data_IF_903257683400
#
_entry.id   IF_903257683400
#
_cell.length_a   1.000
_cell.length_b   1.000
_cell.length_c   1.000
_cell.angle_alpha   90.00
_cell.angle_beta   90.00
_cell.angle_gamma   90.00
#
_symmetry.space_group_name_H-M   'P 1'
#
loop_
_entity.id
_entity.type
_entity.pdbx_description
1 polymer ?
#
# COMPACT_ATOMS: atom_id res chain seq x y z
N UNK A 1 8.27 -35.44 21.51
CA UNK A 1 9.06 -36.25 20.37
C UNK A 1 8.55 -36.06 18.83
N UNK A 2 9.39 -35.20 18.33
CA UNK A 2 9.22 -34.63 17.65
C UNK A 2 9.36 -35.05 16.26
N UNK A 3 8.75 -35.99 15.86
CA UNK A 3 9.35 -36.71 14.43
C UNK A 3 10.10 -36.01 13.62
N UNK A 4 11.04 -36.66 13.81
CA UNK A 4 12.29 -36.39 12.76
C UNK A 4 11.88 -37.24 11.32
N UNK A 5 10.85 -36.34 10.10
CA UNK A 5 10.29 -36.98 9.41
C UNK A 5 11.45 -36.65 8.44
N UNK A 6 12.24 -37.87 8.03
CA UNK A 6 13.36 -37.51 6.95
C UNK A 6 13.18 -37.23 5.81
N UNK A 7 12.67 -36.01 5.88
CA UNK A 7 12.20 -34.75 4.42
C UNK A 7 13.30 -35.17 3.51
N UNK A 8 12.69 -35.93 2.30
CA UNK A 8 13.69 -36.03 1.28
C UNK A 8 13.80 -35.49 0.08
N UNK A 9 14.75 -34.92 -0.62
CA UNK A 9 14.50 -33.74 -1.29
C UNK A 9 13.81 -34.23 -1.97
N UNK A 10 13.03 -33.23 -3.08
CA UNK A 10 12.55 -33.22 -4.12
C UNK A 10 12.15 -32.31 -4.96
N UNK A 11 12.16 -32.59 -6.66
CA UNK A 11 11.91 -31.65 -7.50
C UNK A 11 10.48 -31.82 -8.09
N UNK A 12 9.57 -30.76 -8.27
CA UNK A 12 8.36 -31.20 -9.04
C UNK A 12 8.57 -29.78 -10.03
N UNK A 13 8.01 -30.54 -11.17
CA UNK A 13 7.56 -29.52 -12.40
C UNK A 13 6.58 -29.72 -12.97
N UNK A 14 5.70 -28.52 -13.32
CA UNK A 14 4.25 -28.71 -13.87
C UNK A 14 4.74 -27.91 -14.93
N UNK A 15 3.50 -28.38 -16.02
CA UNK A 15 3.10 -27.25 -16.93
C UNK A 15 2.09 -27.44 -17.25
N UNK A 16 1.11 -26.72 -17.17
CA UNK A 16 -0.52 -26.26 -17.03
C UNK A 16 -0.94 -25.01 -17.81
N UNK A 17 -2.06 -25.34 -18.56
CA UNK A 17 -2.71 -24.85 -20.18
C UNK A 17 -3.31 -23.14 -18.82
N UNK A 18 -3.77 -24.15 -17.81
CA UNK A 18 -4.64 -23.00 -16.88
C UNK A 18 -4.12 -23.05 -15.54
N UNK A 19 -3.98 -22.18 -14.56
CA UNK A 19 -3.72 -22.39 -12.83
C UNK A 19 -4.59 -21.29 -12.28
N UNK A 20 -5.85 -21.69 -11.67
CA UNK A 20 -6.54 -21.10 -10.76
C UNK A 20 -6.18 -20.38 -9.83
N UNK A 21 -5.48 -18.98 -9.97
CA UNK A 21 -4.87 -18.83 -8.34
C UNK A 21 -6.32 -17.72 -7.36
N UNK A 22 -6.90 -17.49 -7.97
CA UNK A 22 -8.34 -17.58 -7.11
C UNK A 22 -9.70 -17.86 -7.90
N UNK A 23 -11.11 -17.62 -7.25
CA UNK A 23 -12.03 -17.85 -8.29
C UNK A 23 -12.59 -16.86 -9.52
N UNK A 24 -12.32 -16.88 -10.61
CA UNK A 24 -12.28 -16.47 -12.02
C UNK A 24 -10.90 -15.71 -12.04
N UNK A 25 -9.96 -16.11 -11.58
CA UNK A 25 -8.65 -15.25 -11.73
C UNK A 25 -7.48 -16.71 -12.51
N UNK A 26 -7.25 -16.61 -13.36
CA UNK A 26 -6.68 -18.09 -14.04
C UNK A 26 -5.27 -17.25 -14.61
N UNK A 27 -4.34 -17.64 -14.25
CA UNK A 27 -3.04 -17.62 -14.86
C UNK A 27 -2.75 -18.80 -16.01
N UNK A 28 -2.69 -18.06 -17.31
CA UNK A 28 -2.47 -19.34 -18.96
C UNK A 28 -1.45 -19.50 -18.87
N UNK A 29 -0.88 -20.30 -19.47
CA UNK A 29 0.54 -21.39 -19.74
C UNK A 29 1.38 -21.28 -18.80
N UNK A 30 1.07 -21.61 -17.46
CA UNK A 30 1.67 -21.92 -16.26
C UNK A 30 3.12 -22.92 -15.81
N UNK A 31 4.06 -22.16 -15.91
CA UNK A 31 5.03 -23.51 -15.94
C UNK A 31 5.88 -23.59 -14.57
N UNK A 32 5.87 -24.23 -13.71
CA UNK A 32 6.12 -24.23 -12.29
C UNK A 32 6.99 -25.23 -11.91
N UNK A 33 8.28 -24.29 -11.07
CA UNK A 33 9.15 -25.58 -10.97
C UNK A 33 9.20 -25.54 -9.09
N UNK A 34 9.40 -26.93 -8.34
CA UNK A 34 9.54 -26.47 -6.70
C UNK A 34 11.34 -27.34 -6.51
N UNK A 35 11.61 -26.75 -5.93
CA UNK A 35 12.89 -28.00 -5.34
C UNK A 35 12.41 -28.23 -3.34
N UNK A 36 12.54 -28.59 -2.97
CA UNK A 36 12.02 -29.36 -1.66
C UNK A 36 13.78 -29.66 -1.00
N UNK A 37 14.51 -28.38 0.07
CA UNK A 37 15.39 -29.36 0.96
C UNK A 37 14.90 -29.76 1.98
N UNK A 38 15.78 -30.67 3.31
CA UNK A 38 15.50 -30.75 4.63
C UNK A 38 14.65 -29.93 5.34
N UNK A 39 14.73 -28.51 4.99
CA UNK A 39 14.51 -27.18 5.59
C UNK A 39 12.89 -27.07 4.98
N UNK A 40 12.82 -27.58 3.99
CA UNK A 40 11.06 -26.85 2.96
C UNK A 40 11.67 -26.73 1.72
N UNK A 41 10.83 -25.43 1.21
CA UNK A 41 10.93 -25.47 0.04
C UNK A 41 12.22 -24.67 -0.44
N UNK A 42 13.33 -24.88 -0.76
CA UNK A 42 14.46 -24.31 -1.11
C UNK A 42 14.19 -23.64 -2.61
N UNK A 43 13.77 -23.79 -3.63
CA UNK A 43 13.46 -22.95 -4.66
C UNK A 43 12.42 -23.17 -5.73
N UNK A 44 11.44 -22.38 -5.63
CA UNK A 44 10.32 -22.08 -6.57
C UNK A 44 10.58 -21.52 -7.65
N UNK A 45 10.28 -21.87 -8.96
CA UNK A 45 10.12 -20.47 -10.22
C UNK A 45 8.48 -20.99 -10.52
N UNK A 46 7.85 -19.65 -10.63
CA UNK A 46 6.58 -20.06 -11.84
C UNK A 46 6.74 -18.78 -12.96
N UNK A 47 6.06 -19.07 -13.85
CA UNK A 47 6.09 -18.24 -15.27
C UNK A 47 4.92 -18.37 -16.01
N UNK A 48 4.22 -17.52 -16.47
CA UNK A 48 3.07 -17.77 -17.31
C UNK A 48 2.69 -16.27 -17.82
N UNK A 49 1.00 -15.98 -18.12
CA UNK A 49 0.80 -14.80 -18.39
C UNK A 49 -0.65 -15.22 -17.63
N UNK A 50 -1.05 -13.09 -17.70
CA UNK A 50 -2.80 -13.26 -16.77
C UNK A 50 -3.48 -13.22 -18.28
N UNK A 51 -4.79 -12.98 -18.03
CA UNK A 51 -6.10 -13.05 -18.91
C UNK A 51 -5.98 -11.82 -20.24
N UNK A 52 -5.15 -11.20 -19.79
CA UNK A 52 -4.92 -9.85 -20.84
C UNK A 52 -3.39 -10.36 -21.79
N UNK A 53 -3.04 -11.52 -21.40
CA UNK A 53 -1.85 -11.72 -22.11
C UNK A 53 -0.77 -11.32 -21.29
N UNK A 54 -0.50 -10.11 -20.10
CA UNK A 54 0.90 -9.91 -19.71
C UNK A 54 1.48 -10.77 -19.18
N UNK A 55 2.41 -10.67 -19.46
CA UNK A 55 3.57 -11.93 -18.88
C UNK A 55 3.64 -11.59 -17.38
N UNK A 56 4.33 -12.79 -16.55
CA UNK A 56 3.86 -13.03 -15.15
C UNK A 56 5.06 -13.70 -15.20
N UNK A 57 6.22 -13.30 -13.91
CA UNK A 57 6.75 -14.25 -13.43
C UNK A 57 7.07 -13.97 -11.77
N UNK A 58 7.99 -15.23 -11.12
CA UNK A 58 7.79 -15.27 -9.76
C UNK A 58 8.89 -16.30 -9.22
N UNK A 59 10.20 -16.09 -8.45
CA UNK A 59 10.49 -16.72 -7.91
C UNK A 59 11.14 -16.45 -6.32
N UNK A 60 11.14 -18.08 -5.73
CA UNK A 60 11.66 -17.83 -4.48
C UNK A 60 13.15 -18.77 -4.12
N UNK A 61 14.23 -17.97 -3.55
CA UNK A 61 15.17 -18.92 -3.70
C UNK A 61 15.34 -18.91 -2.03
N UNK A 62 15.50 -19.58 -1.47
CA UNK A 62 16.48 -19.74 -0.01
C UNK A 62 17.66 -20.65 0.15
N UNK A 63 18.22 -21.06 -1.11
CA UNK A 63 19.31 -21.83 -1.33
C UNK A 63 20.76 -21.21 -0.45
N UNK A 64 20.00 -19.72 -0.25
CA UNK A 64 21.84 -18.35 -0.26
C UNK A 64 21.82 -18.68 1.73
N UNK A 65 23.41 -18.60 1.88
CA UNK A 65 23.56 -18.36 3.41
C UNK A 65 22.78 -17.25 4.76
N UNK A 66 22.37 -16.39 3.33
CA UNK A 66 21.44 -15.59 4.15
C UNK A 66 20.19 -15.20 4.69
N UNK A 67 19.42 -15.98 4.15
CA UNK A 67 17.82 -16.20 4.16
C UNK A 67 17.49 -16.44 2.97
N UNK A 68 16.10 -16.28 2.78
CA UNK A 68 15.59 -16.49 1.19
C UNK A 68 15.32 -15.03 0.69
N UNK A 69 14.91 -14.97 -0.34
CA UNK A 69 14.81 -14.00 -1.86
C UNK A 69 13.24 -13.94 -1.85
N UNK A 70 12.38 -13.76 -2.47
CA UNK A 70 11.11 -13.41 -3.47
C UNK A 70 11.33 -12.17 -4.97
N UNK A 71 11.29 -12.60 -6.01
CA UNK A 71 10.91 -11.76 -7.07
C UNK A 71 9.56 -12.33 -7.96
N UNK A 72 8.95 -11.31 -8.16
CA UNK A 72 7.40 -11.30 -8.48
C UNK A 72 7.65 -10.16 -9.20
N UNK A 73 7.42 -10.57 -10.76
CA UNK A 73 7.46 -9.72 -12.14
C UNK A 73 5.62 -10.11 -12.96
N UNK A 74 5.08 -8.93 -13.01
CA UNK A 74 3.74 -8.53 -14.10
C UNK A 74 3.78 -7.63 -14.67
N UNK A 75 3.05 -7.98 -15.92
CA UNK A 75 2.74 -7.10 -17.06
C UNK A 75 0.92 -6.40 -16.76
N UNK A 76 0.77 -6.76 -15.53
CA UNK A 76 -0.43 -6.54 -15.04
C UNK A 76 -0.56 -6.70 -13.48
N UNK A 77 -0.69 -5.55 -13.08
CA UNK A 77 -0.39 -5.37 -11.56
C UNK A 77 -1.68 -5.86 -10.79
N UNK A 78 -2.38 -5.40 -11.18
CA UNK A 78 -4.06 -5.14 -10.81
C UNK A 78 -4.14 -7.10 -10.87
N UNK A 79 -3.76 -7.77 -11.80
CA UNK A 79 -4.09 -9.36 -11.96
C UNK A 79 -3.25 -9.67 -10.34
N UNK A 80 -2.16 -9.09 -10.20
CA UNK A 80 -1.00 -9.88 -9.45
C UNK A 80 -1.98 -9.60 -8.01
N UNK A 81 -2.36 -8.37 -7.74
CA UNK A 81 -2.91 -7.83 -5.96
C UNK A 81 -3.97 -8.24 -6.15
N UNK A 82 -4.94 -8.62 -7.00
CA UNK A 82 -6.05 -9.21 -6.79
C UNK A 82 -6.12 -10.94 -6.50
N UNK A 83 -4.48 -11.14 -6.92
CA UNK A 83 -4.44 -12.90 -6.87
C UNK A 83 -3.73 -12.94 -5.71
N UNK A 84 -3.04 -11.72 -5.27
CA UNK A 84 -1.75 -11.88 -3.73
C UNK A 84 -2.87 -11.89 -2.47
N UNK A 85 -3.72 -10.38 -2.82
CA UNK A 85 -4.28 -9.91 -1.37
C UNK A 85 -5.69 -10.02 -1.35
N UNK A 86 -6.57 -10.06 -2.75
CA UNK A 86 -7.76 -9.71 -3.67
C UNK A 86 -8.36 -8.10 -3.81
N UNK A 87 -7.02 -7.71 -3.96
CA UNK A 87 -7.83 -6.11 -4.03
C UNK A 87 -7.36 -6.13 -5.84
N UNK A 88 -9.40 -5.52 -5.82
CA UNK A 88 -9.45 -5.38 -6.80
C UNK A 88 -10.04 -3.92 -7.35
N UNK A 89 -9.23 -3.18 -6.83
CA UNK A 89 -9.39 -1.78 -6.95
C UNK A 89 -7.90 -1.45 -8.23
N UNK A 90 -7.22 -2.13 -8.32
CA UNK A 90 -6.17 -1.81 -8.96
C UNK A 90 -6.50 -2.46 -10.77
N UNK A 91 -6.05 -1.65 -11.21
CA UNK A 91 -6.23 -2.29 -13.27
C UNK A 91 -5.33 -1.97 -13.95
N UNK A 92 -4.53 -2.61 -14.82
CA UNK A 92 -3.90 -2.91 -15.80
C UNK A 92 -2.01 -2.74 -14.58
N UNK A 93 -1.49 -1.94 -15.42
CA UNK A 93 -0.21 -1.59 -14.96
C UNK A 93 0.78 -2.61 -14.60
N UNK A 94 1.92 -2.04 -14.24
CA UNK A 94 3.16 -3.15 -14.23
C UNK A 94 3.68 -3.35 -12.45
N UNK A 95 3.70 -4.14 -12.24
CA UNK A 95 4.15 -5.16 -10.45
C UNK A 95 5.71 -5.12 -10.96
N UNK A 96 6.63 -4.64 -10.08
CA UNK A 96 7.78 -5.24 -9.19
C UNK A 96 7.87 -5.69 -7.79
N UNK A 97 8.05 -6.96 -7.57
CA UNK A 97 7.67 -7.30 -6.23
C UNK A 97 9.51 -7.93 -5.91
N UNK A 98 10.43 -6.75 -4.80
CA UNK A 98 11.58 -7.91 -3.96
C UNK A 98 11.49 -7.87 -3.00
N UNK A 99 11.57 -8.85 -2.58
CA UNK A 99 11.28 -9.57 -0.82
C UNK A 99 12.99 -10.43 -0.25
N UNK A 100 12.90 -9.42 0.88
CA UNK A 100 14.38 -10.75 1.59
C UNK A 100 13.51 -11.23 3.19
N UNK A 101 13.63 -12.41 3.45
CA UNK A 101 13.24 -13.07 4.59
C UNK A 101 14.90 -13.23 5.34
N UNK A 102 15.10 -13.50 6.69
CA UNK A 102 15.92 -13.05 7.26
C UNK A 102 15.67 -15.46 7.60
N UNK A 103 17.41 -15.61 8.18
CA UNK A 103 16.75 -16.74 8.48
C UNK A 103 15.90 -17.49 9.30
N UNK A 104 15.44 -17.05 10.30
CA UNK A 104 14.01 -17.22 11.28
C UNK A 104 12.91 -16.64 10.75
N UNK A 105 12.65 -16.40 9.05
CA UNK A 105 11.54 -16.17 8.57
C UNK A 105 11.07 -14.39 9.10
N UNK A 106 11.99 -14.04 10.00
CA UNK A 106 11.25 -12.46 10.26
C UNK A 106 12.63 -11.83 11.08
N UNK A 107 12.59 -10.77 10.49
CA UNK A 107 12.14 -10.00 9.69
C UNK A 107 12.25 -10.17 8.59
N UNK A 108 10.66 -10.15 7.62
CA UNK A 108 10.70 -10.01 6.15
C UNK A 108 10.44 -8.49 5.86
N UNK A 109 11.58 -8.13 4.69
CA UNK A 109 11.00 -6.59 3.89
C UNK A 109 10.74 -6.90 2.26
N UNK A 110 10.33 -5.86 1.67
CA UNK A 110 9.36 -6.33 0.31
C UNK A 110 9.70 -4.95 -0.13
N UNK A 111 10.19 -4.60 -0.99
CA UNK A 111 10.24 -3.42 -2.05
C UNK A 111 8.83 -3.71 -3.19
N UNK A 112 8.03 -2.90 -2.85
CA UNK A 112 6.93 -3.32 -4.09
C UNK A 112 6.81 -1.47 -4.73
N UNK A 113 7.04 -1.76 -6.43
CA UNK A 113 7.24 -1.19 -7.24
C UNK A 113 5.82 -1.10 -8.08
N UNK A 114 5.05 -0.42 -8.46
CA UNK A 114 4.12 -0.37 -9.13
C UNK A 114 3.52 0.93 -10.46
N UNK A 115 4.20 0.66 -11.62
CA UNK A 115 3.76 1.46 -12.68
C UNK A 115 2.70 1.46 -13.44
N UNK A 116 2.04 2.50 -13.93
CA UNK A 116 1.01 3.21 -14.88
C UNK A 116 0.33 1.93 -14.50
N UNK A 117 -0.64 2.09 -13.29
CA UNK A 117 -1.61 1.61 -13.08
C UNK A 117 -2.87 2.34 -12.39
N UNK A 118 -3.98 2.36 -12.80
CA UNK A 118 -5.22 2.89 -12.41
C UNK A 118 -5.87 2.35 -10.63
N UNK A 119 -6.13 3.10 -10.37
CA UNK A 119 -6.86 2.49 -9.32
C UNK A 119 -8.32 2.69 -9.59
N UNK A 120 -9.64 2.24 -9.43
CA UNK A 120 -10.51 2.64 -8.92
C UNK A 120 -11.51 1.96 -8.35
N UNK A 121 -12.82 2.66 -7.56
CA UNK A 121 -13.16 2.20 -6.46
C UNK A 121 -12.64 1.97 -5.02
N UNK A 122 -11.51 2.01 -5.23
CA UNK A 122 -10.79 2.50 -3.83
C UNK A 122 -11.30 2.81 -2.63
N UNK A 123 -11.67 2.17 -1.82
CA UNK A 123 -12.50 2.37 -0.93
C UNK A 123 -12.36 3.88 0.33
N UNK A 124 -10.86 3.75 1.00
CA UNK A 124 -10.12 4.69 1.42
C UNK A 124 -9.91 5.60 0.97
N UNK A 125 -9.71 5.83 -0.01
CA UNK A 125 -9.39 6.60 -0.91
C UNK A 125 -10.65 8.10 -1.14
N UNK A 126 -11.88 7.24 -1.94
CA UNK A 126 -12.99 7.55 -1.86
C UNK A 126 -13.62 8.47 -0.49
N UNK A 127 -13.21 8.17 0.61
CA UNK A 127 -13.21 8.68 1.91
C UNK A 127 -12.76 9.76 1.96
N UNK A 128 -11.29 9.60 1.93
CA UNK A 128 -10.78 10.83 2.01
C UNK A 128 -10.93 12.13 0.92
N UNK A 129 -11.26 11.54 -0.41
CA UNK A 129 -11.31 12.81 -1.64
C UNK A 129 -12.85 13.45 -0.96
N UNK A 130 -14.01 12.42 -0.16
CA UNK A 130 -15.06 12.95 0.13
C UNK A 130 -15.13 13.79 1.54
N UNK A 131 -13.98 13.76 2.57
CA UNK A 131 -13.95 14.24 3.57
C UNK A 131 -13.31 15.50 3.13
N UNK A 132 -12.59 15.58 1.96
CA UNK A 132 -11.86 16.70 1.81
C UNK A 132 -12.32 17.49 0.55
N UNK A 133 -13.36 17.41 0.38
CA UNK A 133 -14.63 17.76 -0.67
C UNK A 133 -14.29 18.01 -2.05
N UNK A 134 -13.09 16.71 -2.14
CA UNK A 134 -12.89 16.88 -3.89
C UNK A 134 -13.69 15.76 -4.58
N UNK A 135 -14.90 16.51 -4.62
CA UNK A 135 -15.90 15.37 -5.21
C UNK A 135 -15.56 14.77 -6.80
N UNK A 136 -15.22 15.80 -7.63
CA UNK A 136 -14.92 15.40 -9.14
C UNK A 136 -13.10 14.70 -8.85
N UNK A 137 -12.62 14.41 -8.50
CA UNK A 137 -11.42 13.50 -7.91
C UNK A 137 -12.47 12.12 -7.27
N UNK A 138 -13.17 12.38 -6.21
CA UNK A 138 -14.30 11.34 -5.91
C UNK A 138 -14.77 10.61 -7.29
N UNK A 139 -15.35 10.97 -7.29
CA UNK A 139 -16.50 10.76 -9.00
C UNK A 139 -15.58 10.32 -10.36
N UNK A 140 -14.50 10.65 -10.30
CA UNK A 140 -13.21 10.05 -11.16
C UNK A 140 -12.94 8.96 -10.95
N UNK A 141 -12.76 8.74 -9.98
CA UNK A 141 -12.41 7.15 -8.88
C UNK A 141 -13.14 6.47 -8.75
N UNK A 142 -14.52 6.51 -8.75
CA UNK A 142 -15.42 6.13 -8.85
C UNK A 142 -15.72 5.10 -10.51
N UNK A 143 -15.53 6.31 -11.23
CA UNK A 143 -16.02 6.42 -12.64
C UNK A 143 -15.00 5.20 -13.39
N UNK A 144 -14.00 6.11 -14.27
CA UNK A 144 -12.84 5.95 -14.82
C UNK A 144 -11.48 5.35 -14.15
N UNK A 145 -11.53 6.02 -13.14
CA UNK A 145 -10.62 5.72 -12.23
C UNK A 145 -9.09 6.27 -12.38
N UNK A 146 -8.46 6.79 -11.25
CA UNK A 146 -7.19 7.74 -11.23
C UNK A 146 -6.08 6.95 -11.51
N UNK A 147 -5.13 7.07 -12.44
CA UNK A 147 -4.04 6.35 -13.14
C UNK A 147 -3.00 7.22 -11.29
N UNK A 148 -2.20 6.41 -11.33
CA UNK A 148 -0.83 6.76 -10.84
C UNK A 148 -0.02 5.98 -12.10
N UNK A 149 1.15 6.99 -12.24
CA UNK A 149 2.29 6.81 -12.71
C UNK A 149 3.50 5.48 -12.38
N UNK A 150 3.35 5.59 -10.85
CA UNK A 150 4.06 5.05 -10.13
C UNK A 150 3.39 5.29 -8.58
N UNK A 151 3.77 3.97 -7.94
CA UNK A 151 3.41 3.24 -6.15
C UNK A 151 4.46 2.94 -6.14
N UNK A 152 5.18 3.28 -5.11
CA UNK A 152 6.54 2.64 -4.40
C UNK A 152 6.10 2.15 -2.83
N UNK A 153 5.90 0.98 -2.32
CA UNK A 153 5.89 0.63 -0.80
C UNK A 153 6.56 -0.12 -0.40
N UNK A 154 7.35 0.70 0.38
CA UNK A 154 7.98 -0.42 1.26
C UNK A 154 7.90 -0.77 2.41
N UNK A 155 7.77 -2.12 2.58
CA UNK A 155 6.76 -3.02 3.37
C UNK A 155 7.41 -3.72 4.22
N UNK A 156 7.55 -3.97 5.63
CA UNK A 156 8.29 -5.07 6.49
C UNK A 156 7.61 -5.56 7.57
N UNK A 157 7.34 -6.95 7.14
CA UNK A 157 6.59 -8.02 8.05
C UNK A 157 7.91 -8.27 9.55
N UNK A 158 7.05 -8.14 10.58
CA UNK A 158 7.88 -8.33 11.58
C UNK A 158 6.66 -8.48 12.99
N UNK A 159 7.36 -9.27 13.75
CA UNK A 159 5.88 -10.09 14.99
C UNK A 159 4.52 -9.96 14.43
N UNK A 160 3.84 -10.47 13.40
CA UNK A 160 3.11 -10.94 12.78
C UNK A 160 2.15 -8.90 12.84
N UNK A 161 3.30 -8.08 11.92
CA UNK A 161 2.62 -7.33 11.69
C UNK A 161 3.59 -6.12 10.16
N UNK A 162 2.15 -5.95 9.79
CA UNK A 162 2.68 -5.29 8.64
C UNK A 162 2.96 -4.39 8.65
N UNK A 163 4.05 -3.45 8.18
CA UNK A 163 4.24 -1.78 8.59
C UNK A 163 4.85 -1.59 7.02
N UNK A 164 4.44 -0.29 6.76
CA UNK A 164 4.96 0.36 5.37
C UNK A 164 4.74 1.62 6.29
N UNK A 165 6.72 2.01 5.49
CA UNK A 165 7.08 2.96 5.94
C UNK A 165 7.63 4.13 4.65
N UNK A 166 6.38 4.96 4.85
CA UNK A 166 6.43 6.13 3.68
C UNK A 166 6.37 5.65 2.13
N UNK A 167 5.29 4.55 2.31
CA UNK A 167 4.73 4.30 0.78
C UNK A 167 4.22 5.64 -0.11
N UNK A 168 4.51 5.87 -1.44
CA UNK A 168 4.33 7.05 -2.28
C UNK A 168 3.22 6.54 -3.16
N UNK A 169 2.36 7.33 -4.28
CA UNK A 169 1.52 7.07 -5.23
C UNK A 169 1.49 8.40 -5.66
N UNK A 170 2.21 8.23 -6.74
CA UNK A 170 2.56 10.15 -7.91
C UNK A 170 1.78 9.69 -9.01
N UNK A 171 0.59 10.91 -9.49
CA UNK A 171 -0.10 10.62 -10.60
C UNK A 171 -0.66 11.91 -10.89
N UNK A 172 -0.72 12.31 -11.88
CA UNK A 172 -0.90 13.07 -12.96
C UNK A 172 -1.89 13.81 -12.06
N UNK A 173 -3.08 13.50 -11.41
CA UNK A 173 -4.30 14.11 -10.58
C UNK A 173 -4.25 14.17 -9.55
N UNK A 174 -3.30 13.18 -9.25
CA UNK A 174 -2.99 13.51 -7.14
C UNK A 174 -1.81 12.42 -6.99
N UNK A 175 -1.01 13.11 -5.86
CA UNK A 175 -0.03 12.50 -5.07
C UNK A 175 -0.42 12.18 -3.94
N UNK A 176 -0.06 10.63 -3.41
CA UNK A 176 0.33 10.76 -1.72
C UNK A 176 0.94 10.22 -1.04
N UNK A 177 1.16 10.29 0.18
CA UNK A 177 2.29 9.26 0.86
C UNK A 177 1.52 9.03 1.78
N UNK A 178 1.63 7.60 2.58
CA UNK A 178 1.22 6.45 3.41
C UNK A 178 2.36 5.90 4.57
N UNK A 179 2.07 5.73 5.64
CA UNK A 179 2.91 5.07 6.78
C UNK A 179 1.88 4.92 7.45
N UNK A 180 2.19 3.22 8.26
CA UNK A 180 1.89 2.90 9.44
C UNK A 180 1.28 1.17 9.34
N UNK A 181 0.93 0.99 9.60
CA UNK A 181 0.41 -0.65 10.23
C UNK A 181 -0.57 -1.33 10.28
N UNK A 182 -0.53 -2.90 9.75
CA UNK A 182 -1.44 -3.74 9.75
C UNK A 182 -1.56 -4.58 10.64
N UNK A 183 -2.00 -5.33 11.74
CA UNK A 183 -1.74 -6.34 12.73
C UNK A 183 -2.70 -7.66 11.87
N UNK A 184 -1.66 -8.43 11.67
CA UNK A 184 -2.01 -9.78 10.66
C UNK A 184 -3.01 -10.74 11.47
N UNK A 185 -3.07 -10.57 13.24
CA UNK A 185 -4.21 -11.48 13.64
C UNK A 185 -5.78 -10.92 13.65
N UNK A 186 -5.54 -9.76 14.21
CA UNK A 186 -6.96 -8.96 14.32
C UNK A 186 -7.18 -8.25 12.99
N UNK A 187 -6.93 -7.57 12.06
CA UNK A 187 -6.90 -7.01 10.94
C UNK A 187 -6.77 -5.40 11.43
N UNK A 188 -6.42 -5.11 12.94
CA UNK A 188 -6.67 -3.68 12.80
C UNK A 188 -5.20 -3.06 12.18
N UNK A 189 -5.95 -1.85 11.49
CA UNK A 189 -4.85 -0.99 10.97
C UNK A 189 -4.78 0.42 11.62
N UNK A 190 -3.95 1.03 11.42
CA UNK A 190 -3.12 2.72 11.37
C UNK A 190 -2.52 2.61 10.76
N UNK A 191 -3.04 4.09 9.53
CA UNK A 191 -2.37 4.72 8.49
C UNK A 191 -2.56 6.25 8.97
N UNK A 192 -1.72 6.99 8.45
CA UNK A 192 -1.62 8.34 8.29
C UNK A 192 -0.68 8.59 7.14
N UNK A 193 -0.90 9.61 6.36
CA UNK A 193 -0.53 10.70 5.29
C UNK A 193 -1.01 11.69 5.27
N UNK A 194 0.21 11.89 4.13
CA UNK A 194 -0.47 13.40 3.04
C UNK A 194 -1.03 13.12 1.56
N UNK A 195 -2.26 13.78 1.22
CA UNK A 195 -2.37 14.21 0.09
C UNK A 195 -2.19 15.00 -0.76
N UNK A 196 -1.78 15.63 -2.05
CA UNK A 196 -1.70 16.30 -2.40
C UNK A 196 -2.40 16.34 -3.83
N UNK A 197 -3.70 17.13 -3.92
CA UNK A 197 -4.12 16.91 -5.27
C UNK A 197 -2.96 17.99 -6.35
N UNK A 198 -3.25 17.02 -7.67
CA UNK A 198 -2.43 17.87 -8.83
C UNK A 198 -3.28 18.50 -9.83
N UNK A 199 -3.66 19.76 -9.68
CA UNK A 199 -4.60 20.74 -10.42
C UNK A 199 -3.60 20.52 -11.51
N UNK A 200 -3.97 20.35 -12.44
CA UNK A 200 -3.49 20.75 -13.75
C UNK A 200 -3.55 22.64 -14.18
N UNK A 201 -2.69 23.03 -14.52
CA UNK A 201 -2.07 24.97 -14.63
C UNK A 201 -3.83 25.24 -15.56
N UNK A 202 -4.58 24.36 -15.81
CA UNK A 202 -5.88 25.16 -16.10
C UNK A 202 -7.28 24.69 -15.99
N UNK A 203 -7.17 24.19 -14.46
CA UNK A 203 -8.24 23.74 -13.96
C UNK A 203 -8.94 24.47 -13.32
N UNK A 204 -10.04 25.01 -13.56
CA UNK A 204 -10.94 26.34 -12.93
C UNK A 204 -11.09 25.91 -11.85
N UNK A 205 -10.34 25.72 -10.51
CA UNK A 205 -10.03 26.21 -9.23
C UNK A 205 -10.85 27.52 -9.13
N UNK A 206 -10.56 28.56 -10.05
CA UNK A 206 -10.63 30.05 -9.93
C UNK A 206 -12.30 30.09 -9.94
N UNK A 207 -13.21 28.77 -10.05
CA UNK A 207 -14.69 29.32 -9.86
C UNK A 207 -15.09 28.53 -8.74
N UNK A 208 -14.12 28.04 -7.27
CA UNK A 208 -14.49 28.00 -6.39
C UNK A 208 -14.21 29.11 -5.05
N UNK A 209 -15.09 29.87 -4.78
CA UNK A 209 -14.90 31.13 -4.10
C UNK A 209 -14.55 31.08 -2.93
N UNK A 210 -13.87 30.34 -2.36
CA UNK A 210 -13.43 29.63 -1.05
C UNK A 210 -11.88 29.30 -1.01
N UNK A 211 -11.47 28.57 -2.17
CA UNK A 211 -10.50 27.91 -2.58
C UNK A 211 -9.92 29.10 -3.24
N UNK A 212 -10.26 29.41 -4.01
CA UNK A 212 -8.79 30.24 -4.80
C UNK A 212 -8.14 31.53 -4.42
N UNK A 213 -8.75 32.14 -3.28
CA UNK A 213 -7.46 33.13 -3.06
C UNK A 213 -6.04 32.30 -1.93
N UNK A 214 -7.16 30.97 -1.67
CA UNK A 214 -5.67 30.50 -0.56
C UNK A 214 -5.35 29.58 -1.21
N UNK A 215 -5.32 28.95 -2.56
CA UNK A 215 -5.01 27.89 -3.03
C UNK A 215 -3.84 28.66 -4.25
N UNK A 216 -3.99 29.86 -4.66
CA UNK A 216 -3.25 30.79 -5.86
C UNK A 216 -1.80 31.61 -5.17
N UNK A 217 -1.13 31.24 -4.47
CA UNK A 217 0.31 31.53 -4.17
C UNK A 217 0.66 32.28 -5.18
N UNK A 218 1.19 34.00 -4.80
CA UNK A 218 1.97 34.45 -5.75
C UNK A 218 3.16 33.16 -7.11
N UNK A 219 2.63 33.47 -8.03
CA UNK A 219 3.45 32.76 -9.48
C UNK A 219 3.69 31.22 -8.86
N UNK A 220 2.61 30.03 -9.20
CA UNK A 220 3.32 28.68 -9.22
C UNK A 220 3.59 28.40 -7.87
N UNK A 221 3.34 29.11 -6.45
CA UNK A 221 3.95 28.23 -5.03
C UNK A 221 2.59 27.77 -4.44
N UNK A 222 1.50 27.99 -4.76
CA UNK A 222 0.28 27.33 -3.67
C UNK A 222 0.08 25.76 -4.15
N UNK A 223 0.69 25.01 -3.16
CA UNK A 223 0.36 23.60 -3.27
C UNK A 223 -0.54 23.16 -1.91
N UNK A 224 -1.80 23.21 -2.57
CA UNK A 224 -2.78 22.69 -1.25
C UNK A 224 -2.50 20.96 -0.87
N UNK A 225 -2.33 21.01 0.10
CA UNK A 225 -2.14 19.49 0.31
C UNK A 225 -3.25 19.32 1.82
N UNK A 226 -3.72 18.16 2.17
CA UNK A 226 -4.58 17.99 3.15
C UNK A 226 -3.75 16.41 4.17
N UNK A 227 -3.40 16.54 5.36
CA UNK A 227 -3.30 15.28 5.90
C UNK A 227 -4.32 14.46 6.02
N UNK A 228 -4.23 12.96 6.66
CA UNK A 228 -5.39 12.16 6.72
C UNK A 228 -4.84 10.95 8.06
N UNK A 229 -5.96 10.52 8.63
CA UNK A 229 -5.37 9.11 9.16
C UNK A 229 -6.53 8.03 8.71
N UNK A 230 -5.97 7.17 8.85
CA UNK A 230 -7.32 5.96 8.81
C UNK A 230 -6.70 5.08 10.36
N UNK A 231 -7.58 4.59 10.85
CA UNK A 231 -7.97 3.89 11.95
C UNK A 231 -9.03 2.41 12.21
N UNK A 232 -8.91 1.74 12.90
CA UNK A 232 -10.50 0.51 12.92
C UNK A 232 -9.52 -1.04 12.46
N UNK A 233 -10.02 -1.42 11.54
CA UNK A 233 -9.91 -2.74 11.07
C UNK A 233 -10.66 -2.79 9.14
N UNK A 234 -9.65 -3.43 8.63
CA UNK A 234 -10.17 -3.43 6.87
C UNK A 234 -11.56 -3.31 6.78
N UNK A 235 -12.29 -3.91 7.63
CA UNK A 235 -13.67 -3.68 7.28
C UNK A 235 -14.64 -2.59 8.06
N UNK A 236 -14.15 -1.98 8.91
CA UNK A 236 -14.86 -1.12 9.55
C UNK A 236 -13.43 0.35 9.68
N UNK A 237 -13.23 0.68 9.23
CA UNK A 237 -12.14 1.57 8.82
C UNK A 237 -12.75 3.00 9.20
N UNK A 238 -12.03 3.86 10.36
CA UNK A 238 -12.55 4.83 10.66
C UNK A 238 -11.29 6.28 9.33
N UNK A 239 -11.87 6.84 8.77
CA UNK A 239 -10.98 7.86 8.26
C UNK A 239 -11.54 9.38 9.02
N UNK A 240 -10.23 10.07 8.87
CA UNK A 240 -10.46 11.64 9.56
C UNK A 240 -9.28 12.44 8.14
N UNK A 241 -9.66 13.44 8.33
CA UNK A 241 -8.90 14.55 7.08
C UNK A 241 -8.65 15.82 7.69
N UNK A 242 -7.79 16.44 7.83
CA UNK A 242 -7.59 17.61 8.07
C UNK A 242 -7.04 18.46 6.80
N UNK A 243 -8.06 19.34 6.36
CA UNK A 243 -7.92 20.16 5.46
C UNK A 243 -6.77 21.39 5.48
N UNK A 244 -6.91 21.68 7.05
CA UNK A 244 -5.91 22.92 7.10
C UNK A 244 -4.80 23.16 7.06
N UNK A 245 -4.07 21.64 6.84
CA UNK A 245 -2.46 21.41 6.73
C UNK A 245 -1.90 22.03 5.65
N UNK A 246 -1.85 23.38 5.83
CA UNK A 246 -1.04 24.25 4.29
C UNK A 246 0.47 23.80 5.07
N UNK A 247 1.01 23.01 4.33
CA UNK A 247 2.38 22.41 4.13
C UNK A 247 3.27 23.74 3.44
N UNK A 248 4.03 24.19 4.21
CA UNK A 248 4.94 25.00 3.48
C UNK A 248 5.41 24.09 2.16
N UNK A 249 5.74 24.87 0.38
CA UNK A 249 6.09 23.99 -0.60
C UNK A 249 7.63 23.36 -0.74
N UNK A 250 8.06 23.68 0.55
CA UNK A 250 9.35 23.04 0.33
C UNK A 250 9.25 21.72 1.35
N UNK A 251 8.79 21.91 2.50
CA UNK A 251 8.29 20.76 3.50
C UNK A 251 7.18 19.46 2.58
N UNK A 252 6.19 20.05 2.00
CA UNK A 252 5.72 18.61 1.04
C UNK A 252 7.00 18.34 -0.47
N UNK A 253 7.97 18.55 -0.67
CA UNK A 253 8.67 18.25 -1.48
C UNK A 253 9.82 17.11 -0.69
N UNK A 254 10.06 17.93 0.21
CA UNK A 254 10.89 16.90 1.25
C UNK A 254 10.22 15.71 1.74
N UNK A 255 8.53 15.60 1.86
CA UNK A 255 8.14 14.74 2.26
C UNK A 255 7.44 13.30 0.64
N UNK A 256 7.95 14.12 -0.25
CA UNK A 256 7.71 13.30 -1.43
C UNK A 256 9.45 13.03 -2.19
N UNK A 257 10.03 13.60 -1.75
CA UNK A 257 11.81 13.51 -1.93
C UNK A 257 12.31 12.61 -0.86
N UNK A 258 12.04 12.26 0.48
CA UNK A 258 12.37 11.59 1.53
C UNK A 258 11.53 11.51 2.45
N UNK A 259 10.54 10.04 2.52
CA UNK A 259 9.18 10.31 3.13
C UNK A 259 9.86 9.99 4.61
N UNK A 260 10.76 8.94 4.77
CA UNK A 260 11.66 8.75 6.04
C UNK A 260 11.75 9.98 7.10
N UNK A 261 11.80 10.94 6.17
CA UNK A 261 12.43 12.27 6.92
C UNK A 261 11.28 13.05 7.56
N UNK A 262 9.86 12.69 7.11
CA UNK A 262 9.12 13.22 7.64
C UNK A 262 8.42 12.75 8.78
N UNK A 263 9.28 13.20 10.08
CA UNK A 263 8.90 13.09 11.34
C UNK A 263 6.97 13.73 11.13
N UNK A 264 6.47 12.97 11.02
CA UNK A 264 4.75 13.02 11.22
C UNK A 264 5.20 12.67 12.88
N UNK A 265 4.98 13.20 14.20
CA UNK A 265 4.64 13.22 15.26
C UNK A 265 4.37 11.98 15.68
N UNK A 266 5.74 11.05 16.00
CA UNK A 266 5.81 8.97 16.34
C UNK A 266 3.98 9.89 17.46
N UNK A 267 2.84 9.34 16.71
CA UNK A 267 1.51 9.15 17.03
C UNK A 267 2.38 7.82 18.23
N UNK A 268 2.79 8.24 19.59
CA UNK A 268 3.81 7.29 20.06
C UNK A 268 2.99 5.69 19.76
N UNK A 269 3.82 4.86 18.93
CA UNK A 269 3.71 3.58 18.96
C UNK A 269 4.13 3.29 20.27
N UNK A 270 2.93 2.98 20.88
CA UNK A 270 2.74 2.91 22.36
C UNK A 270 3.09 1.01 22.61
N UNK A 271 4.00 1.27 23.04
CA UNK A 271 4.32 -0.56 23.16
C UNK A 271 3.30 -1.46 23.53
N UNK A 272 3.47 -2.66 23.31
CA UNK A 272 2.15 -3.79 23.57
C UNK A 272 1.98 -3.90 24.92
N UNK A 273 2.53 -3.33 26.05
CA UNK A 273 2.35 -3.75 27.54
C UNK A 273 2.04 -2.74 28.21
N UNK A 274 1.75 -1.36 27.98
CA UNK A 274 1.62 -0.01 28.33
C UNK A 274 0.00 -0.49 29.11
N UNK A 275 -0.16 -0.42 30.33
CA UNK A 275 -1.49 -0.53 30.48
C UNK A 275 -2.36 0.70 30.30
N UNK A 276 -3.40 0.68 30.03
CA UNK A 276 -4.35 1.56 29.39
C UNK A 276 -4.74 2.57 30.62
N UNK A 277 -4.97 3.14 30.41
CA UNK A 277 -5.02 4.45 31.54
C UNK A 277 -6.67 4.69 31.80
N UNK A 278 -7.18 3.99 33.24
CA UNK A 278 -8.83 3.73 33.63
C UNK A 278 -8.93 4.91 33.65
N UNK A 279 -8.91 6.33 33.58
CA UNK A 279 -9.20 7.25 34.00
C UNK A 279 -9.91 8.40 32.89
N UNK A 280 -10.48 8.62 32.47
CA UNK A 280 -10.41 10.19 31.62
C UNK A 280 -11.16 10.79 32.72
N UNK A 281 -10.41 12.35 31.94
CA UNK A 281 -10.13 13.33 33.35
C UNK A 281 -12.03 14.01 33.22
N UNK A 282 -12.15 14.40 34.40
CA UNK A 282 -13.37 14.85 34.56
C UNK A 282 -14.17 16.01 33.55
N UNK A 283 -14.88 16.15 33.20
CA UNK A 283 -15.44 17.28 32.56
C UNK A 283 -15.20 18.22 33.34
N UNK A 284 -15.38 19.80 33.18
CA UNK A 284 -15.47 20.78 33.21
C UNK A 284 -16.73 20.99 33.47
N UNK A 285 -17.60 21.08 34.55
CA UNK A 285 -19.22 21.65 34.74
C UNK A 285 -18.34 23.37 34.45
N UNK A 286 -18.92 23.71 33.17
CA UNK A 286 -19.68 25.16 33.35
C UNK A 286 -20.97 25.68 33.87
N UNK A 287 -20.48 25.88 35.11
CA UNK A 287 -21.51 26.90 35.85
C UNK A 287 -22.21 27.99 34.49
N UNK A 288 -23.29 27.73 34.47
CA UNK A 288 -24.32 28.77 34.08
C UNK A 288 -24.86 29.34 34.95
N UNK A 289 -24.72 30.98 35.09
CA UNK A 289 -25.20 32.14 35.09
C UNK A 289 -25.56 33.07 34.98
#
# INVERSE_FOLDING_TARGET
DAENVNKTPMSISANLDTLTLRPGLDMRDAKLNAQTGISGLSLFTATGSADDGSPLSAAYDATQPGGATVNVESGNAGFITQALIGADFLEGGKLELTGKFTKDASPATFDIALTDVRMRNAPFLTQILSLASLRGLADTLGGEGVLFSRIDVPLKLANGRYVVTGAKAQGPALGLTTSGYMEGKSGAIEFNGVLVPSFGMNSALGGIPIIGDLVVGRDGEGVFSLTYAISGTLEKANVSVNPLSALAPGVIRRIFENPSDTRIPEAKLRAPDEPVPSELPPIPEESFE
#
